data_IF_767836397397
#
_entry.id   IF_767836397397
#
_cell.length_a   1.000
_cell.length_b   1.000
_cell.length_c   1.000
_cell.angle_alpha   90.00
_cell.angle_beta   90.00
_cell.angle_gamma   90.00
#
_symmetry.space_group_name_H-M   'P 1'
#
loop_
_entity.id
_entity.type
_entity.pdbx_description
1 polymer ?
#
# COMPACT_ATOMS: atom_id res chain seq x y z
N UNK A 1 -27.70 -2.26 60.01
CA UNK A 1 -26.12 -1.52 59.22
C UNK A 1 -25.89 -2.13 58.40
N UNK A 2 -25.36 -3.01 58.04
CA UNK A 2 -24.59 -4.05 56.97
C UNK A 2 -24.95 -3.87 55.84
N UNK A 3 -26.09 -4.14 55.42
CA UNK A 3 -27.25 -4.14 54.04
C UNK A 3 -27.13 -2.71 53.42
N UNK A 4 -27.25 -1.82 54.47
CA UNK A 4 -26.83 -0.40 53.04
C UNK A 4 -25.14 -0.82 52.83
N UNK A 5 -24.44 -0.71 54.17
CA UNK A 5 -22.73 -0.71 53.81
C UNK A 5 -22.75 -1.70 52.30
N UNK A 6 -23.33 -2.83 52.57
CA UNK A 6 -23.05 -3.96 51.69
C UNK A 6 -23.84 -3.46 50.01
N UNK A 7 -24.79 -2.81 50.22
CA UNK A 7 -25.41 -2.13 48.68
C UNK A 7 -24.39 -0.73 48.07
N UNK A 8 -23.98 -0.13 49.10
CA UNK A 8 -23.20 1.27 48.84
C UNK A 8 -21.94 0.14 48.13
N UNK A 9 -21.24 -0.56 48.79
CA UNK A 9 -19.73 -1.27 48.32
C UNK A 9 -20.09 -1.90 47.12
N UNK A 10 -21.40 -2.75 46.74
CA UNK A 10 -21.54 -3.53 45.62
C UNK A 10 -21.92 -2.28 44.26
N UNK A 11 -22.13 -1.35 44.88
CA UNK A 11 -22.41 -0.21 43.77
C UNK A 11 -21.49 0.46 43.41
N UNK A 12 -20.20 0.66 43.96
CA UNK A 12 -19.07 1.16 44.11
C UNK A 12 -18.12 -0.05 43.52
N UNK A 13 -18.60 -0.95 43.66
CA UNK A 13 -17.44 -1.79 43.02
C UNK A 13 -17.99 -2.73 41.85
N UNK A 14 -19.50 -2.23 41.09
CA UNK A 14 -19.64 -1.95 40.09
C UNK A 14 -19.28 -0.75 39.27
N UNK A 15 -19.37 0.13 39.86
CA UNK A 15 -18.97 1.17 39.25
C UNK A 15 -17.40 1.11 38.81
N UNK A 16 -16.61 1.02 39.26
CA UNK A 16 -15.35 0.64 39.07
C UNK A 16 -14.78 -0.67 38.15
N UNK A 17 -15.88 -1.57 37.93
CA UNK A 17 -15.62 -2.58 37.24
C UNK A 17 -16.17 -2.28 35.70
N UNK A 18 -16.51 -0.98 35.73
CA UNK A 18 -17.63 -0.77 34.45
C UNK A 18 -16.65 0.19 33.77
N UNK A 19 -16.13 1.54 34.64
CA UNK A 19 -14.79 2.15 34.11
C UNK A 19 -13.78 1.51 33.76
N UNK A 20 -13.31 0.32 34.33
CA UNK A 20 -12.19 -0.45 34.33
C UNK A 20 -12.41 -1.14 32.78
N UNK A 21 -13.67 -1.22 32.40
CA UNK A 21 -14.00 -1.71 30.62
C UNK A 21 -13.79 -0.88 29.71
N UNK A 22 -14.39 0.39 30.21
CA UNK A 22 -13.98 1.42 29.09
C UNK A 22 -12.72 2.20 29.08
N UNK A 23 -12.20 1.77 30.25
CA UNK A 23 -10.20 2.63 30.36
C UNK A 23 -9.54 1.73 28.91
N UNK A 24 -9.72 0.48 28.86
CA UNK A 24 -9.12 0.46 27.48
C UNK A 24 -9.48 1.07 26.53
N UNK A 25 -10.81 1.39 25.81
CA UNK A 25 -11.17 1.71 24.80
C UNK A 25 -10.73 3.71 25.10
N UNK A 26 -10.78 4.07 25.77
CA UNK A 26 -10.21 5.77 26.32
C UNK A 26 -8.83 5.64 26.04
N UNK A 27 -8.09 4.77 26.64
CA UNK A 27 -6.56 5.08 26.33
C UNK A 27 -6.39 4.74 24.93
N UNK A 28 -7.11 3.94 24.21
CA UNK A 28 -7.19 3.39 22.83
C UNK A 28 -7.24 4.83 21.76
N UNK A 29 -8.48 5.67 21.92
CA UNK A 29 -8.63 6.75 21.40
C UNK A 29 -7.99 7.95 21.71
N UNK A 30 -7.18 7.62 23.19
CA UNK A 30 -6.40 8.81 23.58
C UNK A 30 -4.87 9.08 22.89
N UNK A 31 -4.69 7.73 22.92
CA UNK A 31 -3.32 7.38 22.15
C UNK A 31 -3.31 6.04 21.16
N UNK A 32 -4.49 7.08 19.56
CA UNK A 32 -4.11 5.43 18.98
C UNK A 32 -2.85 5.30 17.61
N UNK A 33 -2.72 4.07 17.69
CA UNK A 33 -1.87 3.22 17.32
C UNK A 33 -1.07 4.24 15.83
N UNK A 34 0.08 4.47 15.41
CA UNK A 34 0.25 5.07 14.72
C UNK A 34 -0.21 4.51 12.88
N UNK A 35 -0.65 4.88 11.96
CA UNK A 35 -1.15 4.81 11.02
C UNK A 35 -0.06 3.95 10.45
N UNK A 36 -0.47 2.13 9.90
CA UNK A 36 0.19 1.52 9.20
C UNK A 36 -0.55 0.74 7.73
N UNK A 37 0.19 0.97 6.83
CA UNK A 37 -0.08 0.20 5.40
C UNK A 37 -0.59 -1.58 6.24
N UNK A 38 -1.59 -1.79 5.79
CA UNK A 38 -2.15 -3.56 5.97
C UNK A 38 -1.94 -4.09 4.58
N UNK A 39 -2.35 -3.53 3.44
CA UNK A 39 -2.19 -4.34 2.40
C UNK A 39 -1.87 -3.22 1.00
N UNK A 40 -1.66 -3.57 0.17
CA UNK A 40 -1.19 -3.28 -1.39
C UNK A 40 -1.82 -4.03 -2.37
N UNK A 41 -3.04 -3.82 -2.93
CA UNK A 41 -3.07 -5.01 -4.12
C UNK A 41 -3.29 -4.10 -5.50
N UNK A 42 -2.78 -4.82 -6.81
CA UNK A 42 -2.69 -4.43 -7.73
C UNK A 42 -3.24 -5.11 -8.66
N UNK A 43 -4.46 -4.67 -9.73
CA UNK A 43 -5.30 -5.67 -10.44
C UNK A 43 -5.05 -4.96 -11.69
N UNK A 44 -5.25 -5.91 -13.01
CA UNK A 44 -5.49 -5.62 -14.27
C UNK A 44 -7.16 -5.04 -14.54
N UNK A 45 -7.38 -4.46 -14.78
CA UNK A 45 -8.60 -3.28 -15.47
C UNK A 45 -8.99 -3.12 -14.10
N UNK A 46 -10.43 -2.54 -13.99
CA UNK A 46 -11.45 -1.78 -13.43
C UNK A 46 -11.98 -3.20 -12.19
N UNK A 47 -12.09 -2.31 -10.68
CA UNK A 47 -11.88 -2.94 -9.72
C UNK A 47 -13.52 -2.59 -9.04
N UNK A 48 -14.26 -3.32 -8.52
CA UNK A 48 -15.68 -3.00 -8.18
C UNK A 48 -15.73 -2.94 -6.60
N UNK A 49 -14.17 -3.25 -5.79
CA UNK A 49 -14.20 -2.79 -4.74
C UNK A 49 -14.66 -1.50 -3.75
N UNK A 50 -15.95 -1.80 -3.16
CA UNK A 50 -16.74 -0.44 -2.55
C UNK A 50 -15.29 0.47 -1.76
N UNK A 51 -16.19 2.17 -1.59
CA UNK A 51 -15.55 2.71 -0.83
C UNK A 51 -15.38 2.75 0.97
N UNK A 52 -14.18 2.49 1.26
CA UNK A 52 -14.70 1.85 2.93
C UNK A 52 -13.24 3.13 3.44
N UNK A 53 -13.37 3.50 4.63
CA UNK A 53 -12.79 3.92 5.54
C UNK A 53 -10.89 3.48 5.15
N UNK A 54 -9.71 4.52 5.12
CA UNK A 54 -9.01 4.09 5.45
C UNK A 54 -8.33 3.02 3.92
N UNK A 55 -9.28 2.89 2.92
CA UNK A 55 -9.21 2.89 1.24
C UNK A 55 -8.87 3.87 0.22
N UNK A 56 -7.37 3.47 -0.15
CA UNK A 56 -7.40 4.41 -0.91
C UNK A 56 -7.33 3.46 -2.68
N UNK A 57 -7.89 4.46 -3.72
CA UNK A 57 -7.98 3.77 -4.93
C UNK A 57 -7.40 4.07 -5.57
N UNK A 58 -6.56 4.02 -7.02
CA UNK A 58 -6.26 4.49 -8.19
C UNK A 58 -6.72 3.92 -9.35
N UNK A 59 -7.46 3.90 -10.14
CA UNK A 59 -7.96 3.62 -11.65
C UNK A 59 -7.29 4.46 -12.49
N UNK A 60 -6.78 4.00 -13.65
CA UNK A 60 -6.16 4.35 -14.78
C UNK A 60 -5.02 3.57 -15.47
N UNK A 61 -4.42 4.28 -16.29
CA UNK A 61 -3.23 3.89 -16.64
C UNK A 61 -1.90 3.93 -15.94
N UNK A 62 -1.88 2.56 -14.95
CA UNK A 62 -1.05 2.54 -14.60
C UNK A 62 -0.06 0.94 -14.36
N UNK A 63 -0.61 0.26 -15.30
CA UNK A 63 0.07 -1.00 -15.66
C UNK A 63 0.79 -1.04 -16.50
N UNK A 64 2.01 -1.87 -16.57
CA UNK A 64 2.32 -2.40 -18.75
C UNK A 64 1.22 -3.37 -18.61
N UNK A 65 1.11 -3.99 -19.63
CA UNK A 65 0.88 -5.30 -20.30
C UNK A 65 2.45 -6.61 -19.92
N UNK A 66 3.03 -5.64 -19.62
CA UNK A 66 4.37 -6.66 -19.65
C UNK A 66 4.34 -7.16 -17.89
N UNK A 67 3.57 -6.73 -17.09
CA UNK A 67 3.51 -6.69 -15.78
C UNK A 67 2.99 -8.42 -14.93
N UNK A 68 3.90 -8.60 -14.16
CA UNK A 68 3.65 -9.93 -13.47
C UNK A 68 3.98 -9.59 -12.03
N UNK A 69 3.78 -8.98 -11.53
CA UNK A 69 4.12 -9.12 -9.83
C UNK A 69 4.81 -7.02 -9.69
N UNK A 70 4.40 -6.80 -8.43
CA UNK A 70 5.04 -6.16 -8.09
C UNK A 70 5.66 -5.52 -6.42
N UNK A 71 6.80 -4.99 -6.08
CA UNK A 71 7.04 -4.64 -4.71
C UNK A 71 6.39 -3.40 -4.12
N UNK A 72 6.59 -3.15 -2.76
CA UNK A 72 6.06 -1.37 -2.60
C UNK A 72 7.19 -0.92 -1.33
N UNK A 73 7.29 0.31 -1.09
CA UNK A 73 7.93 0.35 0.67
C UNK A 73 7.48 1.41 0.71
N UNK A 74 7.41 1.92 2.15
CA UNK A 74 6.47 3.09 2.60
C UNK A 74 7.89 4.12 3.52
N UNK A 75 8.45 4.76 2.54
CA UNK A 75 9.52 5.48 2.89
C UNK A 75 9.10 6.30 3.97
N UNK A 76 7.69 6.88 4.28
CA UNK A 76 7.28 7.88 5.14
C UNK A 76 5.72 7.53 5.29
N UNK A 77 5.43 7.68 6.78
CA UNK A 77 4.20 7.70 6.78
C UNK A 77 3.10 8.10 5.92
N UNK A 78 2.19 7.30 4.97
CA UNK A 78 0.98 8.10 4.45
C UNK A 78 1.66 8.48 2.82
N UNK A 79 3.12 7.77 2.97
CA UNK A 79 3.96 7.60 1.00
C UNK A 79 4.03 5.98 0.53
N UNK A 80 3.77 5.88 -0.37
CA UNK A 80 3.61 4.73 -0.74
C UNK A 80 4.61 4.80 -2.23
N UNK A 81 5.49 3.96 -2.20
CA UNK A 81 6.23 4.31 -3.74
C UNK A 81 5.90 2.29 -4.13
N UNK A 82 5.14 1.91 -5.29
CA UNK A 82 5.22 0.75 -6.10
C UNK A 82 5.95 0.64 -7.10
N UNK A 83 6.11 -0.81 -7.46
CA UNK A 83 7.55 -0.74 -8.35
C UNK A 83 7.19 -1.98 -8.94
N UNK A 84 6.41 -1.70 -10.44
CA UNK A 84 5.86 -3.13 -11.39
C UNK A 84 7.25 -3.77 -11.26
N UNK A 85 7.41 -5.17 -11.84
CA UNK A 85 8.13 -6.22 -12.32
C UNK A 85 7.48 -6.99 -13.63
N UNK A 86 8.35 -6.73 -14.34
CA UNK A 86 8.22 -7.83 -15.75
C UNK A 86 9.08 -8.92 -15.30
N UNK A 87 8.44 -9.65 -16.29
CA UNK A 87 8.95 -11.19 -16.05
C UNK A 87 10.49 -11.90 -16.26
N UNK A 88 11.18 -10.85 -16.35
CA UNK A 88 12.82 -11.26 -16.42
C UNK A 88 13.27 -10.91 -14.87
N UNK A 89 12.82 -9.77 -14.50
CA UNK A 89 12.81 -8.96 -13.45
C UNK A 89 12.07 -9.99 -12.07
N UNK A 90 10.67 -10.72 -12.44
CA UNK A 90 10.17 -11.58 -11.38
C UNK A 90 11.27 -13.02 -11.51
N UNK A 91 11.22 -13.42 -12.67
CA UNK A 91 12.64 -14.56 -12.60
C UNK A 91 13.85 -14.16 -11.80
N UNK A 92 14.31 -13.63 -11.80
CA UNK A 92 15.97 -12.89 -11.30
C UNK A 92 15.81 -12.85 -9.72
N UNK A 93 14.51 -12.37 -9.78
CA UNK A 93 13.99 -12.13 -7.69
C UNK A 93 13.42 -13.42 -7.22
N UNK A 94 13.16 -14.60 -8.08
CA UNK A 94 11.72 -15.48 -7.16
C UNK A 94 12.52 -16.97 -7.86
N UNK A 95 13.72 -16.72 -8.90
CA UNK A 95 13.69 -18.05 -9.51
C UNK A 95 12.83 -18.82 -10.53
N UNK A 96 11.45 -18.25 -10.65
CA UNK A 96 10.36 -18.85 -10.84
C UNK A 96 10.30 -18.55 -12.32
N UNK A 97 10.38 -18.85 -13.61
CA UNK A 97 9.42 -18.75 -15.07
C UNK A 97 8.15 -18.41 -14.76
N UNK A 98 8.11 -17.18 -15.09
CA UNK A 98 6.27 -17.20 -15.89
C UNK A 98 6.67 -16.88 -17.46
N UNK A 99 5.74 -17.88 -18.08
CA UNK A 99 5.62 -17.99 -19.09
C UNK A 99 5.75 -16.45 -19.65
N UNK A 100 6.73 -15.72 -21.24
CA UNK A 100 7.14 -14.78 -21.57
C UNK A 100 5.99 -14.61 -22.58
N UNK A 101 4.65 -13.17 -21.66
CA UNK A 101 4.18 -13.06 -22.97
C UNK A 101 4.78 -12.17 -23.66
N UNK A 102 4.39 -12.46 -25.01
CA UNK A 102 4.98 -11.07 -25.91
C UNK A 102 3.39 -9.59 -25.96
N UNK A 103 4.64 -9.01 -25.37
CA UNK A 103 3.63 -7.98 -24.68
C UNK A 103 4.22 -6.47 -25.25
N UNK A 104 3.70 -5.48 -25.59
CA UNK A 104 4.10 -4.26 -26.40
C UNK A 104 4.46 -3.30 -25.22
N UNK A 105 4.90 -3.37 -24.13
CA UNK A 105 5.27 -2.65 -23.25
C UNK A 105 3.98 -1.22 -23.18
N UNK A 106 2.73 -1.35 -23.85
CA UNK A 106 1.75 -0.22 -23.87
C UNK A 106 1.41 -0.25 -22.15
N UNK A 107 1.17 0.86 -21.79
CA UNK A 107 0.26 1.59 -20.39
C UNK A 107 -0.90 0.56 -20.81
N UNK A 108 -1.87 0.21 -19.63
CA UNK A 108 -3.19 -0.63 -19.74
C UNK A 108 -3.55 0.42 -18.51
N UNK A 109 -4.91 -0.16 -18.51
CA UNK A 109 -5.65 0.07 -17.07
C UNK A 109 -5.72 -0.77 -15.95
N UNK A 110 -5.46 -0.24 -14.78
CA UNK A 110 -5.05 -0.93 -13.94
C UNK A 110 -6.06 -0.48 -12.73
N UNK A 111 -5.95 -1.12 -11.64
CA UNK A 111 -6.42 -0.73 -9.99
C UNK A 111 -5.56 -0.95 -9.07
N UNK A 112 -5.01 -0.02 -8.31
CA UNK A 112 -4.22 -0.11 -6.99
C UNK A 112 -4.93 0.45 -5.91
N UNK A 113 -4.83 -0.45 -5.09
CA UNK A 113 -5.52 -0.53 -3.92
C UNK A 113 -4.67 -0.52 -2.60
N UNK A 114 -5.03 0.50 -1.99
CA UNK A 114 -4.34 0.54 -0.87
C UNK A 114 -4.69 0.72 0.00
N UNK A 115 -4.35 -0.25 1.72
CA UNK A 115 -5.61 -0.61 2.63
C UNK A 115 -4.70 -0.02 4.11
N UNK A 116 -5.17 1.24 4.76
CA UNK A 116 -4.14 1.50 6.33
C UNK A 116 -5.11 0.90 7.37
N UNK A 117 -4.88 0.82 8.52
CA UNK A 117 -5.30 0.47 9.50
C UNK A 117 -6.39 1.78 9.83
N UNK A 118 -6.16 2.76 9.35
CA UNK A 118 -7.08 3.90 9.55
C UNK A 118 -6.91 5.22 8.53
N UNK A 119 -7.90 6.00 8.39
CA UNK A 119 -7.85 7.26 7.70
C UNK A 119 -6.70 8.30 7.63
N UNK A 120 -5.98 8.41 6.62
CA UNK A 120 -4.88 9.26 7.00
C UNK A 120 -5.78 10.46 6.14
N UNK A 121 -4.98 11.66 6.69
CA UNK A 121 -5.34 13.12 6.19
C UNK A 121 -4.66 13.10 4.93
N UNK A 122 -3.61 12.47 4.42
CA UNK A 122 -2.86 12.49 3.37
C UNK A 122 -2.34 11.18 2.48
N UNK A 123 -2.45 10.45 1.81
CA UNK A 123 -1.98 9.58 0.87
C UNK A 123 -0.94 10.40 -0.47
N UNK A 124 0.19 9.96 -0.62
CA UNK A 124 1.01 10.16 -1.33
C UNK A 124 1.54 8.74 -2.18
N UNK A 125 0.87 8.85 -3.62
CA UNK A 125 1.42 7.14 -4.17
C UNK A 125 2.21 7.37 -5.42
N UNK A 126 3.50 6.99 -5.33
CA UNK A 126 4.42 6.92 -6.53
C UNK A 126 3.90 5.53 -7.20
N UNK A 127 3.64 5.45 -8.69
CA UNK A 127 4.03 4.34 -9.36
C UNK A 127 5.16 4.33 -10.59
N UNK A 128 5.72 3.52 -10.25
CA UNK A 128 7.14 3.01 -10.75
C UNK A 128 7.45 2.08 -11.53
N UNK A 129 7.01 1.89 -13.33
CA UNK A 129 7.50 0.76 -14.33
C UNK A 129 8.94 0.15 -14.81
N UNK A 130 9.28 -1.22 -14.13
CA UNK A 130 10.57 -1.38 -14.40
C UNK A 130 11.30 -1.98 -15.30
N UNK A 131 12.04 -1.73 -16.08
CA UNK A 131 12.41 -2.41 -16.70
C UNK A 131 14.09 -2.99 -16.63
N UNK A 132 14.43 -4.40 -16.68
CA UNK A 132 15.58 -4.82 -16.86
C UNK A 132 16.83 -4.31 -17.56
N UNK A 133 17.95 -3.77 -17.20
CA UNK A 133 19.05 -3.09 -18.14
C UNK A 133 19.53 -4.20 -18.96
N UNK A 134 19.83 -4.22 -20.07
CA UNK A 134 20.74 -4.74 -20.76
C UNK A 134 22.54 -5.34 -20.29
N UNK A 135 22.45 -4.56 -19.24
CA UNK A 135 23.66 -4.94 -18.54
C UNK A 135 23.58 -6.48 -17.68
N UNK A 136 22.63 -6.62 -17.58
CA UNK A 136 22.17 -7.68 -16.21
C UNK A 136 22.48 -7.50 -15.00
N UNK A 137 22.65 -6.37 -14.63
CA UNK A 137 23.41 -6.07 -13.24
C UNK A 137 22.20 -4.78 -12.45
N UNK A 138 21.56 -3.88 -13.60
CA UNK A 138 20.77 -3.13 -13.04
C UNK A 138 19.44 -3.37 -13.39
N UNK A 139 18.47 -2.15 -13.41
CA UNK A 139 16.77 -2.14 -13.22
C UNK A 139 16.63 -0.60 -13.47
N UNK A 140 16.13 -0.33 -14.70
CA UNK A 140 15.52 0.61 -15.08
C UNK A 140 13.81 0.92 -14.06
N UNK A 141 13.81 2.37 -13.37
CA UNK A 141 12.69 2.53 -12.83
C UNK A 141 11.64 3.84 -13.80
N UNK A 142 11.12 3.49 -14.40
CA UNK A 142 10.47 5.41 -14.61
C UNK A 142 9.08 5.18 -14.03
N UNK A 143 8.79 6.84 -13.63
CA UNK A 143 7.83 7.28 -12.42
C UNK A 143 6.46 7.48 -13.67
N UNK A 144 5.87 7.15 -13.95
CA UNK A 144 4.20 7.23 -14.44
C UNK A 144 3.28 7.89 -14.25
N UNK A 145 3.17 8.18 -12.62
CA UNK A 145 2.51 9.18 -12.22
C UNK A 145 2.52 9.66 -10.27
N UNK A 146 2.55 10.45 -9.90
CA UNK A 146 2.37 10.40 -8.56
C UNK A 146 0.66 11.03 -8.17
N UNK A 147 0.05 10.03 -6.91
CA UNK A 147 -0.88 10.32 -6.82
C UNK A 147 -0.88 10.91 -5.52
N UNK A 148 -2.08 12.01 -5.24
CA UNK A 148 -2.30 12.52 -3.53
C UNK A 148 -3.24 12.44 -3.85
N UNK A 149 -3.90 11.92 -2.56
CA UNK A 149 -5.15 11.93 -1.68
C UNK A 149 -5.02 12.78 -0.67
N UNK A 150 -6.12 14.10 -0.48
CA UNK A 150 -6.09 15.00 0.18
C UNK A 150 -7.08 14.88 1.30
N UNK A 151 -7.32 15.26 2.44
CA UNK A 151 -8.16 15.63 3.53
C UNK A 151 -8.94 14.03 3.28
N UNK A 152 -10.17 14.45 2.96
CA UNK A 152 -11.74 13.73 3.09
C UNK A 152 -11.77 13.27 1.79
N UNK A 153 -10.85 13.96 0.35
CA UNK A 153 -11.44 13.33 -1.36
C UNK A 153 -10.90 11.44 -1.24
N UNK A 154 -11.91 11.00 -2.01
CA UNK A 154 -11.69 9.73 -2.35
C UNK A 154 -11.04 9.93 -3.74
N UNK A 155 -10.74 10.96 -4.52
CA UNK A 155 -10.57 11.11 -5.35
C UNK A 155 -9.40 11.63 -5.30
N UNK A 156 -8.07 10.69 -6.00
CA UNK A 156 -7.10 11.55 -6.09
C UNK A 156 -6.54 12.58 -6.99
N UNK A 157 -5.09 13.54 -6.55
CA UNK A 157 -4.88 14.39 -8.17
C UNK A 157 -4.04 13.55 -8.33
N UNK A 158 -3.97 13.63 -9.71
CA UNK A 158 -2.64 13.23 -10.83
C UNK A 158 -1.69 14.31 -11.16
N UNK A 159 -0.41 13.79 -10.58
CA UNK A 159 0.62 14.58 -10.82
C UNK A 159 1.33 14.35 -11.78
N UNK A 160 2.29 14.88 -12.88
CA UNK A 160 2.66 14.28 -14.06
C UNK A 160 3.79 14.35 -13.58
N UNK A 161 4.80 12.85 -13.67
CA UNK A 161 6.21 13.43 -13.68
C UNK A 161 6.94 14.40 -14.39
N UNK A 162 7.63 14.81 -13.42
CA UNK A 162 8.81 15.84 -14.21
C UNK A 162 9.89 15.66 -14.39
N UNK A 163 10.28 16.08 -15.98
CA UNK A 163 11.44 15.50 -16.89
C UNK A 163 12.89 14.96 -15.76
N UNK A 164 13.15 15.66 -14.73
CA UNK A 164 14.14 15.62 -14.18
C UNK A 164 13.95 14.38 -12.86
N UNK A 165 13.01 14.17 -13.01
CA UNK A 165 12.44 12.97 -11.73
C UNK A 165 11.79 11.78 -12.10
N UNK A 166 11.78 11.85 -13.13
CA UNK A 166 10.69 10.63 -14.20
C UNK A 166 11.67 9.08 -14.02
N UNK A 167 13.14 9.39 -13.59
CA UNK A 167 13.54 7.88 -14.63
C UNK A 167 14.67 7.67 -12.72
N UNK A 168 14.56 6.19 -12.26
CA UNK A 168 15.86 6.04 -11.41
C UNK A 168 16.40 4.46 -12.00
N UNK A 169 18.01 4.48 -11.91
CA UNK A 169 18.72 3.59 -11.76
C UNK A 169 18.80 2.89 -10.67
N UNK A 170 18.69 1.45 -10.39
CA UNK A 170 18.74 0.70 -9.23
C UNK A 170 19.67 -0.25 -9.76
N UNK A 171 20.37 -0.88 -8.34
CA UNK A 171 21.17 -2.14 -8.29
C UNK A 171 20.22 -3.57 -8.42
N UNK A 172 20.24 -4.40 -9.03
CA UNK A 172 19.91 -5.47 -8.43
C UNK A 172 19.79 -5.63 -6.90
N UNK A 173 20.83 -6.11 -6.39
CA UNK A 173 20.80 -6.19 -4.84
C UNK A 173 20.19 -5.39 -4.03
N UNK A 174 20.19 -3.88 -4.54
CA UNK A 174 19.41 -3.20 -3.68
C UNK A 174 17.30 -3.57 -4.02
N UNK A 175 17.09 -4.19 -5.10
CA UNK A 175 16.22 -4.33 -5.79
C UNK A 175 15.22 -5.70 -4.72
N UNK A 176 16.71 -6.66 -4.32
CA UNK A 176 15.85 -8.07 -3.87
C UNK A 176 16.25 -7.40 -2.19
N UNK A 177 16.73 -6.62 -1.67
CA UNK A 177 16.33 -5.97 -0.24
C UNK A 177 15.57 -5.70 -0.13
N UNK A 178 14.80 -4.87 -0.92
CA UNK A 178 13.46 -4.27 -1.11
C UNK A 178 12.73 -5.28 -1.04
N UNK A 179 12.68 -6.03 -2.26
CA UNK A 179 11.48 -7.29 -1.97
C UNK A 179 11.96 -8.30 -0.67
N UNK A 180 12.59 -8.14 0.17
CA UNK A 180 12.80 -9.24 1.18
C UNK A 180 12.02 -7.84 2.60
N UNK A 181 11.85 -6.85 2.17
CA UNK A 181 10.72 -6.02 3.16
C UNK A 181 9.56 -5.89 2.49
N UNK A 182 9.68 -5.39 1.43
CA UNK A 182 7.80 -5.27 0.94
C UNK A 182 7.06 -6.35 0.29
N UNK A 183 8.11 -7.55 0.51
CA UNK A 183 7.66 -8.77 -0.83
C UNK A 183 7.17 -8.76 -1.95
N UNK A 184 7.24 -9.89 -2.69
CA UNK A 184 6.98 -10.11 -4.01
C UNK A 184 5.41 -10.66 -3.80
N UNK A 185 4.79 -9.29 -4.99
CA UNK A 185 2.97 -10.00 -5.21
C UNK A 185 2.96 -9.73 -6.69
N UNK A 186 1.96 -10.80 -7.03
CA UNK A 186 1.14 -10.86 -8.45
C UNK A 186 0.57 -9.96 -8.23
N UNK A 187 0.40 -9.80 -9.48
CA UNK A 187 -0.34 -8.96 -9.70
C UNK A 187 -1.50 -9.68 -10.44
N UNK A 188 -3.15 -8.95 -9.68
CA UNK A 188 -4.48 -10.24 -9.87
C UNK A 188 -5.05 -9.83 -11.56
N UNK A 189 -5.56 -10.48 -11.66
CA UNK A 189 -5.76 -10.90 -13.35
C UNK A 189 -7.51 -10.57 -13.39
N UNK A 190 -8.09 -10.20 -14.23
CA UNK A 190 -9.44 -10.05 -13.59
C UNK A 190 -9.95 -11.51 -14.37
#
# INVERSE_FOLDING_TARGET
MDRKVAVIATAFFAAVLVVGVFWGDIMEKANPAPPKLISVTLQRGSSEHGEYEGVYQIKGEILTDCSVAFTYVTPEIGQVEVYEFDGKMYKFLTGKEIGNPTCSEELETGTLTLQFNQKLEGVTVDVWVGKTADDGDHVYFKLIGTWQFMGNSTTPIYLAPSPEKDYKLMKLEKLKNLTKEGGIHEIEEK
#
